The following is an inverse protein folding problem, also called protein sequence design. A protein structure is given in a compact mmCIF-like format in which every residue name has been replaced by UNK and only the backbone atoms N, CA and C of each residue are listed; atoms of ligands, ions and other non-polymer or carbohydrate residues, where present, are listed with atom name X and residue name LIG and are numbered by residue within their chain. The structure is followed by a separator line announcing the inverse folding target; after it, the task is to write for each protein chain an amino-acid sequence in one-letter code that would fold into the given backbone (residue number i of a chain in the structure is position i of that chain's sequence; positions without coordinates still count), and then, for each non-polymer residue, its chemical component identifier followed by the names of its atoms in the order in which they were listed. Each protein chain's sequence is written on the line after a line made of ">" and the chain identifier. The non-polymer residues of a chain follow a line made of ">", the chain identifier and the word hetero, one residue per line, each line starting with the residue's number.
data_IF_020149381433
#
_entry.id   IF_020149381433
#
_cell.length_a   1.000
_cell.length_b   1.000
_cell.length_c   1.000
_cell.angle_alpha   90.00
_cell.angle_beta   90.00
_cell.angle_gamma   90.00
#
_symmetry.space_group_name_H-M   'P 1'
#
loop_
_entity.id
_entity.type
_entity.pdbx_description
1 polymer ?
#
# COMPACT_ATOMS: atom_id res chain seq x y z
N UNK A 1 -6.07 -12.63 2.04
CA UNK A 1 -5.12 -11.67 2.91
C UNK A 1 -5.00 -10.23 2.09
N UNK A 2 -5.79 -9.05 3.41
CA UNK A 2 -5.41 -7.64 3.68
C UNK A 2 -4.35 -6.79 3.21
N UNK A 3 -4.45 -5.53 2.68
CA UNK A 3 -3.55 -4.43 2.77
C UNK A 3 -3.42 -3.92 4.55
N UNK A 4 -2.10 -3.91 5.21
CA UNK A 4 -1.70 -2.86 6.30
C UNK A 4 -1.19 -2.07 6.00
N UNK A 5 -1.34 -1.07 7.38
CA UNK A 5 -0.74 0.41 6.98
C UNK A 5 0.31 0.09 8.32
N UNK A 6 1.59 0.93 7.70
CA UNK A 6 2.46 1.15 9.15
C UNK A 6 2.84 2.52 8.92
N UNK A 7 2.70 2.89 10.00
CA UNK A 7 3.21 4.49 10.32
C UNK A 7 4.47 4.37 10.95
N UNK A 8 5.51 5.30 10.58
CA UNK A 8 6.81 5.31 10.90
C UNK A 8 6.51 6.70 11.21
N UNK A 9 6.55 7.44 12.48
CA UNK A 9 6.47 8.09 13.15
C UNK A 9 7.86 8.76 13.39
N UNK A 10 9.30 9.21 12.11
CA UNK A 10 10.21 9.57 11.71
C UNK A 10 10.07 10.79 10.70
N UNK A 11 10.61 12.05 10.85
CA UNK A 11 10.48 12.66 9.97
C UNK A 11 9.03 13.22 10.07
N UNK A 12 8.74 13.88 8.10
CA UNK A 12 7.52 13.94 7.89
C UNK A 12 6.07 13.21 8.50
N UNK A 13 6.71 12.20 8.76
CA UNK A 13 5.30 10.95 9.17
C UNK A 13 5.72 10.52 7.94
N UNK A 14 6.29 9.35 7.52
CA UNK A 14 5.87 8.46 6.51
C UNK A 14 5.04 7.38 6.80
N UNK A 15 3.82 6.98 6.03
CA UNK A 15 3.83 5.66 5.85
C UNK A 15 3.27 4.79 4.87
N UNK A 16 3.71 3.15 5.15
CA UNK A 16 3.96 2.25 4.72
C UNK A 16 2.46 1.40 4.37
N UNK A 17 1.87 1.19 3.27
CA UNK A 17 1.03 0.46 2.80
C UNK A 17 1.76 -0.79 2.55
N UNK A 18 1.17 -2.12 2.89
CA UNK A 18 1.82 -3.33 2.23
C UNK A 18 0.55 -4.42 2.39
N UNK A 19 1.21 -5.21 1.75
CA UNK A 19 0.12 -6.36 1.27
C UNK A 19 1.07 -7.68 1.42
N UNK A 20 0.82 -8.86 2.24
CA UNK A 20 1.25 -9.83 1.64
C UNK A 20 0.62 -10.78 0.83
N UNK A 21 1.03 -11.59 0.07
CA UNK A 21 0.67 -12.73 -0.91
C UNK A 21 1.55 -13.73 -1.08
N UNK A 22 1.41 -15.19 -0.22
CA UNK A 22 2.12 -15.79 0.42
C UNK A 22 3.01 -15.60 0.89
N UNK A 23 4.23 -15.50 0.12
CA UNK A 23 5.70 -15.51 0.08
C UNK A 23 6.03 -14.63 -0.48
N UNK A 24 5.46 -13.39 -0.95
CA UNK A 24 5.74 -12.40 -1.45
C UNK A 24 4.78 -11.19 -0.44
N UNK A 25 5.89 -10.36 -0.31
CA UNK A 25 5.70 -8.92 0.37
C UNK A 25 5.37 -7.80 -0.48
N UNK A 26 4.56 -7.04 -0.69
CA UNK A 26 4.31 -6.46 -2.09
C UNK A 26 4.24 -4.84 -1.19
N UNK A 27 5.25 -4.06 -1.25
CA UNK A 27 5.25 -2.37 -0.37
C UNK A 27 4.81 -1.18 -1.78
N UNK A 28 3.58 -0.79 -0.86
CA UNK A 28 3.11 0.43 -1.47
C UNK A 28 3.37 1.97 -0.62
N UNK A 29 4.62 2.60 -0.90
CA UNK A 29 5.45 3.48 -0.33
C UNK A 29 4.46 4.84 -0.54
N UNK A 30 3.57 5.23 0.46
CA UNK A 30 2.66 6.58 0.20
C UNK A 30 3.02 7.20 1.36
N UNK A 31 3.77 8.83 0.99
CA UNK A 31 4.62 9.53 1.27
C UNK A 31 3.55 11.01 1.28
N UNK A 32 3.13 11.25 2.41
CA UNK A 32 2.10 12.63 2.60
C UNK A 32 1.61 13.19 3.12
N UNK A 33 1.51 14.34 4.05
CA UNK A 33 1.60 14.82 5.02
C UNK A 33 -0.54 14.88 5.74
N UNK A 34 -0.58 14.98 7.13
CA UNK A 34 -2.25 14.43 7.38
C UNK A 34 -3.28 14.72 6.37
N UNK A 35 -2.81 15.87 6.17
CA UNK A 35 -4.51 16.12 5.01
C UNK A 35 -4.83 15.18 3.92
N UNK A 36 -3.33 14.45 3.41
CA UNK A 36 -3.65 13.51 2.05
C UNK A 36 -3.96 11.91 2.67
N UNK A 37 -3.79 11.60 3.60
CA UNK A 37 -4.17 10.04 4.14
C UNK A 37 -4.92 9.84 3.17
N UNK A 38 -6.48 10.32 3.28
CA UNK A 38 -7.27 9.74 2.93
C UNK A 38 -7.10 8.86 1.49
N UNK A 39 -6.26 10.19 0.26
CA UNK A 39 -5.87 9.63 -1.28
C UNK A 39 -4.98 8.85 -0.98
N UNK A 40 -3.92 8.95 0.04
CA UNK A 40 -3.08 7.60 -0.23
C UNK A 40 -3.19 6.22 0.59
N UNK A 41 -4.76 6.52 1.23
CA UNK A 41 -5.24 4.81 1.08
C UNK A 41 -6.19 4.63 0.07
N UNK A 42 -6.65 5.35 -0.30
CA UNK A 42 -7.40 5.15 -1.35
C UNK A 42 -6.72 4.38 -3.04
N UNK A 43 -5.50 5.25 -3.26
CA UNK A 43 -4.67 5.06 -4.02
C UNK A 43 -3.70 3.78 -3.62
N UNK A 44 -3.50 4.04 -2.51
CA UNK A 44 -2.74 2.07 -2.44
C UNK A 44 -3.46 1.06 -2.42
N UNK A 45 -5.05 1.84 -2.13
CA UNK A 45 -5.67 0.19 -2.34
C UNK A 45 -5.95 -0.11 -3.99
N UNK A 46 -5.65 1.08 -4.68
CA UNK A 46 -6.68 1.09 -5.84
C UNK A 46 -5.16 -0.18 -6.78
N UNK A 47 -3.99 0.54 -6.35
CA UNK A 47 -2.31 0.09 -6.52
C UNK A 47 -2.83 -1.88 -6.52
N UNK A 48 -2.93 -1.84 -4.89
CA UNK A 48 -3.33 -3.05 -4.64
C UNK A 48 -3.89 -4.14 -5.10
N UNK A 49 -5.39 -3.91 -5.82
CA UNK A 49 -6.51 -4.03 -6.49
C UNK A 49 -5.46 -4.52 -8.14
N UNK A 50 -5.19 -3.37 -8.85
CA UNK A 50 -4.08 -3.45 -9.70
C UNK A 50 -3.27 -4.57 -10.27
N UNK A 51 -2.43 -4.80 -8.86
CA UNK A 51 -1.43 -5.77 -8.76
C UNK A 51 -2.14 -7.21 -8.82
N UNK A 52 -3.21 -7.31 -7.87
CA UNK A 52 -4.34 -8.85 -8.00
C UNK A 52 -4.45 -9.28 -9.33
N UNK A 53 -4.89 -7.93 -9.96
CA UNK A 53 -5.53 -7.87 -11.14
C UNK A 53 -4.32 -8.61 -12.68
N UNK A 54 -3.04 -8.20 -12.55
CA UNK A 54 -2.22 -8.05 -13.44
C UNK A 54 -1.76 -9.65 -13.42
N UNK A 55 -1.30 -9.99 -11.91
CA UNK A 55 -0.59 -11.37 -11.30
C UNK A 55 -1.84 -12.03 -12.10
N UNK A 56 -3.25 -12.10 -12.11
CA UNK A 56 -4.03 -13.52 -12.22
C UNK A 56 -4.33 -13.47 -13.88
N UNK A 57 -3.54 -12.24 -14.68
CA UNK A 57 -3.75 -12.47 -15.68
C UNK A 57 -1.86 -13.05 -16.38
N UNK A 58 -1.01 -13.10 -15.55
CA UNK A 58 0.26 -14.07 -15.95
C UNK A 58 0.52 -15.11 -15.82
N UNK A 59 -0.85 -16.18 -15.11
CA UNK A 59 -0.96 -17.27 -14.70
C UNK A 59 -1.96 -18.19 -14.57
#
# INVERSE_FOLDING_TARGET
>A
MGLQEYRIDFGPGYRIYFGRESERLVIVVGGGTKKRQQDDIRRARALWADYKRRKKEEN
#
